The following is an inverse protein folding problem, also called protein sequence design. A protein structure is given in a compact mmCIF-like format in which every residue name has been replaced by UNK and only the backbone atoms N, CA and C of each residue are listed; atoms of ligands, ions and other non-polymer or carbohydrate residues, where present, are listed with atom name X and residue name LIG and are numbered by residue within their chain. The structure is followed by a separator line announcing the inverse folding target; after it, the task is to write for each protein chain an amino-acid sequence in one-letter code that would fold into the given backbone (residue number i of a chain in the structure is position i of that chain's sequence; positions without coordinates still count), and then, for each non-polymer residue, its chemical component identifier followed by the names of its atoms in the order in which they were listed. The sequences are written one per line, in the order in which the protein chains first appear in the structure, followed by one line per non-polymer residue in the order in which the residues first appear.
data_IF_127286419958
#
_entry.id   IF_127286419958
#
_cell.length_a   1.000
_cell.length_b   1.000
_cell.length_c   1.000
_cell.angle_alpha   90.00
_cell.angle_beta   90.00
_cell.angle_gamma   90.00
#
_symmetry.space_group_name_H-M   'P 1'
#
loop_
_entity.id
_entity.type
_entity.pdbx_description
1 polymer ?
#
# COMPACT_ATOMS: atom_id res chain seq x y z
N UNK A 1 -1.32 -30.48 17.45
CA UNK A 1 -2.66 -30.74 16.90
C UNK A 1 -3.70 -29.59 17.28
N UNK A 2 -3.59 -28.68 18.33
CA UNK A 2 -4.61 -27.01 17.97
C UNK A 2 -4.50 -26.62 16.33
N UNK A 3 -2.85 -26.74 15.74
CA UNK A 3 -2.50 -25.71 15.15
C UNK A 3 -3.24 -26.22 13.98
N UNK A 4 -3.43 -27.41 13.35
CA UNK A 4 -3.76 -28.20 11.98
C UNK A 4 -5.24 -27.96 12.26
N UNK A 5 -6.07 -28.04 13.14
CA UNK A 5 -7.32 -28.07 12.72
C UNK A 5 -7.58 -26.50 12.19
N UNK A 6 -7.08 -25.08 13.12
CA UNK A 6 -7.38 -24.02 12.20
C UNK A 6 -6.97 -23.81 10.42
N UNK A 7 -5.70 -24.60 10.39
CA UNK A 7 -5.59 -25.01 8.84
C UNK A 7 -7.07 -25.16 7.89
N UNK A 8 -7.07 -26.31 8.43
CA UNK A 8 -8.63 -26.96 7.98
C UNK A 8 -9.75 -26.05 7.65
N UNK A 9 -9.96 -25.09 8.56
CA UNK A 9 -11.00 -24.19 8.82
C UNK A 9 -11.23 -22.94 7.97
N UNK A 10 -10.01 -22.26 7.66
CA UNK A 10 -9.75 -21.14 6.86
C UNK A 10 -9.80 -22.11 5.67
N UNK A 11 -9.21 -23.07 4.92
CA UNK A 11 -9.23 -24.04 3.83
C UNK A 11 -10.78 -23.98 3.41
N UNK A 12 -11.83 -24.62 4.35
CA UNK A 12 -13.29 -24.83 4.73
C UNK A 12 -13.74 -23.77 4.07
N UNK A 13 -13.48 -22.47 4.50
CA UNK A 13 -14.39 -20.95 4.25
C UNK A 13 -14.12 -20.44 2.87
N UNK A 14 -12.64 -21.02 2.50
CA UNK A 14 -12.60 -20.34 0.96
C UNK A 14 -13.05 -21.49 -0.11
N UNK A 15 -13.78 -22.94 0.36
CA UNK A 15 -14.20 -23.69 -0.26
C UNK A 15 -15.75 -23.89 -0.18
N UNK A 16 -16.32 -22.54 -0.01
CA UNK A 16 -17.68 -22.60 0.55
C UNK A 16 -18.38 -21.75 -0.15
N UNK A 17 -17.66 -21.08 -1.17
CA UNK A 17 -17.89 -20.37 -2.30
C UNK A 17 -18.44 -21.08 -3.83
N UNK A 18 -18.99 -22.46 -3.68
CA UNK A 18 -19.51 -22.37 -4.68
C UNK A 18 -20.93 -22.88 -5.11
N UNK A 19 -21.32 -21.59 -4.58
CA UNK A 19 -22.76 -21.33 -5.28
C UNK A 19 -23.10 -20.49 -6.47
N UNK A 20 -23.25 -21.28 -7.51
CA UNK A 20 -23.70 -20.34 -8.91
C UNK A 20 -24.68 -19.33 -8.59
N UNK A 21 -24.41 -17.86 -8.16
CA UNK A 21 -24.90 -16.73 -8.00
C UNK A 21 -24.27 -16.17 -8.31
N UNK A 22 -23.98 -14.87 -9.43
CA UNK A 22 -23.48 -13.91 -10.15
C UNK A 22 -23.30 -13.22 -8.77
N UNK A 23 -22.94 -12.71 -7.80
CA UNK A 23 -22.46 -12.19 -6.64
C UNK A 23 -21.26 -11.06 -7.08
N UNK A 24 -21.65 -9.57 -6.91
CA UNK A 24 -20.67 -8.61 -7.55
C UNK A 24 -19.36 -8.95 -7.44
N UNK A 25 -18.09 -9.01 -8.15
CA UNK A 25 -16.67 -9.62 -8.41
C UNK A 25 -16.19 -7.82 -7.35
N UNK A 26 -16.16 -7.23 -6.63
CA UNK A 26 -15.40 -6.05 -5.89
C UNK A 26 -16.43 -6.67 -4.50
N UNK A 27 -17.20 -7.62 -4.00
CA UNK A 27 -17.28 -8.35 -2.68
C UNK A 27 -16.12 -8.67 -2.25
N UNK A 28 -15.67 -10.07 -3.39
CA UNK A 28 -14.66 -10.81 -3.11
C UNK A 28 -13.24 -10.21 -3.10
N UNK A 29 -12.99 -9.14 -3.58
CA UNK A 29 -11.81 -8.39 -3.58
C UNK A 29 -11.50 -8.03 -1.88
N UNK A 30 -12.73 -6.89 -1.53
CA UNK A 30 -12.80 -6.51 -0.43
C UNK A 30 -12.65 -7.61 0.70
N UNK A 31 -13.57 -9.05 0.49
CA UNK A 31 -13.30 -9.78 1.17
C UNK A 31 -12.03 -10.68 1.36
N UNK A 32 -11.64 -10.94 0.13
CA UNK A 32 -10.20 -11.46 0.39
C UNK A 32 -8.82 -10.88 0.66
N UNK A 33 -9.01 -9.40 0.80
CA UNK A 33 -8.10 -8.55 1.46
C UNK A 33 -8.33 -8.67 2.74
N UNK A 34 -9.61 -8.65 3.05
CA UNK A 34 -9.61 -8.85 4.52
C UNK A 34 -9.70 -9.97 5.38
N UNK A 35 -9.69 -10.97 4.01
CA UNK A 35 -9.19 -12.21 5.12
C UNK A 35 -7.55 -12.91 5.09
N UNK A 36 -7.01 -11.98 4.07
CA UNK A 36 -5.40 -11.64 4.32
C UNK A 36 -5.12 -11.14 5.34
N UNK A 37 -5.48 -10.33 5.97
CA UNK A 37 -5.32 -9.24 7.46
C UNK A 37 -5.58 -10.20 8.42
N UNK A 38 -7.09 -10.73 8.44
CA UNK A 38 -7.53 -11.70 9.41
C UNK A 38 -6.25 -12.58 9.46
N UNK A 39 -5.92 -13.44 8.39
CA UNK A 39 -4.90 -14.08 8.56
C UNK A 39 -3.88 -14.33 9.02
N UNK A 40 -3.32 -12.90 8.87
CA UNK A 40 -2.13 -12.33 8.91
C UNK A 40 -1.65 -11.79 10.84
N UNK A 41 -3.09 -11.06 11.51
CA UNK A 41 -3.53 -11.46 12.57
C UNK A 41 -3.19 -12.89 13.88
N UNK A 42 -3.95 -13.91 13.11
CA UNK A 42 -3.97 -15.06 13.12
C UNK A 42 -2.14 -15.80 13.55
N UNK A 43 -1.69 -15.19 12.37
CA UNK A 43 -0.20 -16.05 12.23
C UNK A 43 0.72 -15.03 13.54
N UNK A 44 0.15 -13.62 13.41
CA UNK A 44 1.03 -12.96 14.51
C UNK A 44 0.52 -13.63 16.07
N UNK A 45 -0.51 -13.91 16.04
CA UNK A 45 -0.77 -14.81 17.56
C UNK A 45 -1.48 -13.54 18.46
N UNK A 46 -2.18 -12.59 17.61
CA UNK A 46 -3.35 -12.12 18.49
C UNK A 46 -3.86 -12.76 19.14
N UNK A 47 -4.99 -12.30 20.06
CA UNK A 47 -6.10 -13.23 20.93
C UNK A 47 -7.13 -11.50 20.48
N UNK A 48 -8.17 -11.91 20.60
CA UNK A 48 -9.30 -11.45 20.57
C UNK A 48 -9.81 -10.20 21.56
N UNK A 49 -8.76 -10.28 22.70
CA UNK A 49 -9.14 -9.32 23.82
C UNK A 49 -8.05 -8.17 23.60
N UNK A 50 -6.51 -8.67 23.07
CA UNK A 50 -5.76 -7.54 22.18
C UNK A 50 -6.24 -6.83 21.56
N UNK A 51 -7.14 -7.68 20.10
CA UNK A 51 -7.23 -6.48 19.11
C UNK A 51 -8.66 -5.51 19.46
N UNK A 52 -9.09 -5.72 20.63
CA UNK A 52 -10.53 -4.83 20.82
C UNK A 52 -9.97 -3.78 22.29
N UNK A 53 -8.64 -4.44 22.34
CA UNK A 53 -7.92 -2.97 23.38
C UNK A 53 -8.34 -1.54 22.86
N UNK A 54 -9.03 -0.50 23.52
CA UNK A 54 -9.23 0.50 23.02
C UNK A 54 -7.85 1.31 22.72
N UNK A 55 -8.24 2.09 21.93
CA UNK A 55 -7.12 3.09 21.40
C UNK A 55 -7.06 3.74 22.20
N UNK A 56 -5.51 4.17 22.32
CA UNK A 56 -4.19 5.13 23.20
C UNK A 56 -3.48 6.09 22.23
N UNK A 57 -4.20 7.29 21.31
CA UNK A 57 -3.38 7.92 20.67
C UNK A 57 -2.41 9.13 21.25
N UNK A 58 -2.86 9.18 21.83
CA UNK A 58 -2.54 10.52 23.06
C UNK A 58 -1.35 10.27 23.92
N UNK A 59 -0.98 9.19 24.36
CA UNK A 59 0.11 8.42 25.36
C UNK A 59 1.20 8.34 24.44
N UNK A 60 2.61 8.63 24.14
CA UNK A 60 3.84 8.20 23.25
C UNK A 60 3.81 6.63 23.72
N UNK A 61 3.82 6.15 22.67
CA UNK A 61 3.99 4.43 22.54
C UNK A 61 5.10 3.69 23.25
N UNK A 62 5.16 3.45 24.50
CA UNK A 62 6.87 2.32 25.20
C UNK A 62 7.16 1.37 24.55
N UNK A 63 5.51 0.98 23.38
CA UNK A 63 6.10 -0.67 22.73
C UNK A 63 7.34 -0.56 22.30
N UNK A 64 7.91 -1.83 22.16
CA UNK A 64 9.10 -2.08 21.86
C UNK A 64 9.31 -2.46 19.94
N UNK A 65 9.95 -1.60 19.21
CA UNK A 65 9.60 -1.54 17.87
C UNK A 65 9.70 -3.27 17.19
N UNK A 66 9.64 -3.94 16.76
CA UNK A 66 9.91 -5.18 16.26
C UNK A 66 10.16 -5.19 15.01
N UNK A 67 10.37 -6.22 14.44
CA UNK A 67 10.64 -6.71 13.07
C UNK A 67 10.45 -8.00 12.73
N UNK A 68 9.58 -7.71 11.50
CA UNK A 68 9.13 -8.68 10.94
C UNK A 68 9.43 -10.25 10.75
N UNK A 69 9.18 -11.42 10.98
CA UNK A 69 9.67 -12.81 11.30
C UNK A 69 9.98 -13.10 10.00
N UNK A 70 11.11 -13.62 9.46
CA UNK A 70 11.19 -13.66 8.12
C UNK A 70 10.26 -15.32 7.83
N UNK A 71 9.87 -15.88 8.76
CA UNK A 71 8.83 -16.94 8.19
C UNK A 71 7.30 -16.27 8.48
N UNK A 72 6.83 -15.00 8.62
CA UNK A 72 5.90 -14.63 8.46
C UNK A 72 5.49 -13.73 7.36
N UNK A 73 6.48 -13.25 6.77
CA UNK A 73 6.81 -12.65 5.44
C UNK A 73 6.40 -13.30 4.47
N UNK A 74 7.31 -14.95 4.74
CA UNK A 74 7.31 -15.90 3.54
C UNK A 74 5.84 -16.13 3.51
N UNK A 75 5.07 -16.68 4.03
CA UNK A 75 3.68 -17.22 4.32
C UNK A 75 3.11 -16.32 3.82
N UNK A 76 3.21 -14.64 4.12
CA UNK A 76 1.84 -13.48 3.07
C UNK A 76 2.52 -13.77 1.72
N UNK A 77 3.99 -14.08 1.64
CA UNK A 77 4.11 -13.76 -0.23
C UNK A 77 4.10 -14.42 -0.75
N UNK A 78 3.68 -16.13 -0.02
CA UNK A 78 2.95 -17.44 -0.85
C UNK A 78 1.88 -17.13 -1.26
N UNK A 79 1.41 -16.70 -0.05
CA UNK A 79 -0.21 -16.52 0.23
C UNK A 79 -0.70 -15.21 -1.31
N UNK A 80 -0.03 -14.34 -0.96
CA UNK A 80 -0.56 -13.27 -2.34
C UNK A 80 0.39 -13.69 -3.90
N UNK A 81 0.81 -14.66 -3.77
CA UNK A 81 1.82 -14.91 -5.36
C UNK A 81 0.59 -15.81 -5.47
N UNK A 82 -0.28 -16.60 -4.75
CA UNK A 82 -1.02 -17.76 -5.20
C UNK A 82 -2.48 -16.77 -5.60
N UNK A 83 -3.11 -15.62 -4.78
CA UNK A 83 -3.84 -14.84 -5.50
C UNK A 83 -3.16 -13.52 -6.81
N UNK A 84 -2.08 -12.84 -6.69
CA UNK A 84 -2.02 -12.16 -8.05
C UNK A 84 -1.49 -12.84 -9.09
N UNK A 85 -1.22 -14.31 -9.23
CA UNK A 85 -1.32 -14.52 -10.47
C UNK A 85 -2.38 -16.06 -10.57
N UNK A 86 -3.78 -15.86 -9.52
CA UNK A 86 -4.69 -16.75 -10.49
C UNK A 86 -5.83 -15.62 -10.83
N UNK A 87 -5.61 -14.38 -10.54
CA UNK A 87 -7.08 -13.70 -10.55
C UNK A 87 -6.40 -12.20 -11.46
N UNK A 88 -6.87 -11.32 -12.50
CA UNK A 88 -7.33 -10.24 -12.96
C UNK A 88 -6.25 -9.43 -13.19
N UNK A 89 -5.36 -9.84 -13.99
CA UNK A 89 -4.54 -8.89 -14.85
C UNK A 89 -4.99 -8.69 -16.17
N UNK A 90 -5.90 -9.68 -16.39
CA UNK A 90 -6.15 -9.64 -17.66
C UNK A 90 -7.77 -9.08 -18.37
N UNK A 91 -8.90 -8.31 -17.28
CA UNK A 91 -10.15 -8.39 -17.70
C UNK A 91 -11.15 -6.97 -16.76
N UNK A 92 -10.66 -6.32 -16.48
CA UNK A 92 -11.62 -5.02 -16.23
C UNK A 92 -11.48 -3.93 -16.91
N UNK A 93 -12.62 -3.74 -18.22
CA UNK A 93 -12.97 -2.73 -18.99
C UNK A 93 -14.26 -2.09 -18.16
N UNK A 94 -14.19 -1.65 -17.46
CA UNK A 94 -15.02 -0.98 -16.91
C UNK A 94 -15.10 0.25 -16.32
N UNK A 95 -15.72 1.55 -16.78
CA UNK A 95 -15.96 3.03 -16.98
C UNK A 95 -16.58 3.09 -16.05
N UNK A 96 -15.52 3.46 -14.92
CA UNK A 96 -15.55 4.05 -13.87
C UNK A 96 -15.07 5.44 -13.91
N UNK A 97 -15.88 6.57 -14.03
CA UNK A 97 -15.84 8.06 -14.53
C UNK A 97 -14.99 8.44 -15.65
N UNK A 98 -13.78 7.64 -15.82
CA UNK A 98 -13.14 8.00 -17.11
C UNK A 98 -13.24 7.30 -17.80
N UNK A 99 -13.69 8.07 -19.29
CA UNK A 99 -14.59 7.35 -20.04
C UNK A 99 -14.00 5.78 -20.70
N UNK A 100 -12.72 5.42 -20.69
CA UNK A 100 -11.90 4.48 -20.80
C UNK A 100 -10.91 3.30 -20.51
N UNK A 101 -10.94 2.53 -20.42
CA UNK A 101 -9.94 1.62 -19.43
C UNK A 101 -8.69 2.02 -20.15
N UNK A 102 -7.81 3.03 -19.72
CA UNK A 102 -6.54 3.46 -19.46
C UNK A 102 -5.25 3.18 -18.16
N UNK A 103 -4.24 3.23 -18.41
CA UNK A 103 -3.53 3.16 -17.44
C UNK A 103 -3.31 4.13 -16.62
N UNK A 104 -3.94 4.14 -14.91
CA UNK A 104 -3.71 5.44 -14.08
C UNK A 104 -2.56 5.34 -13.38
N UNK A 105 -2.09 6.14 -12.94
CA UNK A 105 -1.14 6.54 -12.04
C UNK A 105 -1.48 7.71 -10.85
N UNK A 106 -0.65 7.72 -9.48
CA UNK A 106 -0.96 8.25 -8.47
C UNK A 106 0.44 9.41 -8.14
N UNK A 107 0.40 10.21 -8.01
CA UNK A 107 1.24 11.78 -7.86
C UNK A 107 0.91 12.24 -6.82
N UNK A 108 1.72 12.66 -5.51
CA UNK A 108 1.79 13.72 -4.82
C UNK A 108 1.10 14.44 -5.50
N UNK A 109 -0.07 14.89 -4.29
CA UNK A 109 -1.01 16.72 -5.02
C UNK A 109 0.04 17.54 -4.10
N UNK A 110 -0.02 18.47 -4.34
CA UNK A 110 0.69 19.97 -4.15
C UNK A 110 -0.60 20.78 -4.14
N UNK A 111 -0.57 21.65 -4.97
CA UNK A 111 -1.99 22.89 -4.72
C UNK A 111 -3.23 22.78 -5.14
N UNK A 112 -2.83 21.81 -6.21
CA UNK A 112 -4.19 21.26 -7.38
C UNK A 112 -4.37 20.18 -8.32
N UNK A 113 -4.59 19.49 -8.54
CA UNK A 113 -4.95 18.32 -9.76
C UNK A 113 -5.14 18.87 -10.71
N UNK A 114 -5.16 19.95 -11.07
CA UNK A 114 -6.15 20.76 -12.38
C UNK A 114 -7.40 20.23 -12.39
N UNK A 115 -7.17 19.37 -13.77
CA UNK A 115 -8.57 19.01 -14.36
C UNK A 115 -8.81 17.20 -13.63
N UNK A 116 -7.45 16.79 -13.46
CA UNK A 116 -7.56 15.20 -12.62
C UNK A 116 -8.07 15.33 -11.35
N UNK A 117 -8.57 13.99 -10.95
CA UNK A 117 -9.30 13.64 -10.09
C UNK A 117 -8.16 13.41 -8.76
N UNK A 118 -9.04 13.74 -7.34
CA UNK A 118 -8.03 13.09 -6.26
C UNK A 118 -8.70 12.26 -5.18
N UNK A 119 -7.54 11.26 -5.66
CA UNK A 119 -7.64 9.81 -4.31
C UNK A 119 -7.01 10.94 -3.14
N UNK A 120 -7.93 10.32 -2.10
CA UNK A 120 -7.63 10.72 -0.39
C UNK A 120 -7.54 9.29 0.15
N UNK A 121 -6.46 9.15 1.15
CA UNK A 121 -7.07 8.04 1.96
C UNK A 121 -5.97 8.17 3.26
N UNK A 122 -6.91 7.62 4.38
CA UNK A 122 -6.55 8.11 5.89
C UNK A 122 -5.89 6.34 6.38
N UNK A 123 -4.51 6.41 6.38
CA UNK A 123 -3.69 5.65 6.90
C UNK A 123 -3.62 5.87 8.63
N UNK A 124 -4.05 4.86 9.51
CA UNK A 124 -3.98 4.73 10.59
C UNK A 124 -3.10 4.24 11.25
N UNK A 125 -1.77 5.10 11.60
CA UNK A 125 -0.53 4.70 12.38
C UNK A 125 -0.26 3.77 13.56
N UNK A 126 1.11 3.92 14.30
CA UNK A 126 0.97 3.51 15.51
C UNK A 126 0.55 4.45 16.58
N UNK A 127 -0.28 3.93 17.48
CA UNK A 127 -0.58 5.01 18.52
C UNK A 127 0.51 5.56 19.27
N UNK A 128 0.66 6.98 19.40
CA UNK A 128 1.51 7.69 20.02
C UNK A 128 2.87 7.08 19.58
N UNK A 129 2.80 7.13 18.62
CA UNK A 129 4.29 6.19 17.91
C UNK A 129 4.44 7.95 17.40
N UNK A 130 5.88 8.12 16.01
CA UNK A 130 6.26 9.34 15.74
C UNK A 130 6.16 9.12 14.50
N UNK A 131 5.32 9.29 13.60
CA UNK A 131 4.84 9.51 12.01
C UNK A 131 5.05 10.85 12.75
N UNK A 132 6.03 11.33 11.36
CA UNK A 132 6.05 13.36 11.38
C UNK A 132 6.90 13.41 9.97
N UNK A 133 6.61 14.82 9.57
CA UNK A 133 7.53 14.89 8.28
C UNK A 133 8.13 16.04 8.22
N UNK A 134 9.09 16.16 7.30
CA UNK A 134 9.67 17.51 6.85
C UNK A 134 10.12 17.98 5.74
N UNK A 135 10.36 18.92 5.31
CA UNK A 135 10.00 19.69 3.92
C UNK A 135 8.88 19.77 3.67
N UNK A 136 8.08 20.03 2.27
CA UNK A 136 6.99 20.13 1.38
C UNK A 136 6.82 18.75 0.92
N UNK A 137 5.87 18.21 1.75
CA UNK A 137 5.27 17.21 1.31
C UNK A 137 4.05 16.99 0.66
N UNK A 138 3.36 18.33 0.16
CA UNK A 138 2.19 18.55 -0.47
C UNK A 138 0.87 19.12 0.24
N UNK A 139 0.04 18.38 -0.52
CA UNK A 139 -0.94 17.79 0.87
C UNK A 139 -1.25 16.95 1.73
N UNK A 140 -0.57 15.75 1.48
CA UNK A 140 -0.42 14.75 2.45
C UNK A 140 0.11 15.19 3.60
N UNK A 141 -0.34 15.13 4.48
CA UNK A 141 -0.33 15.50 5.70
C UNK A 141 -0.24 14.69 7.58
N UNK A 142 0.64 14.66 8.29
CA UNK A 142 0.04 13.86 9.43
C UNK A 142 -0.61 14.31 10.67
N UNK A 143 -1.44 13.75 10.84
CA UNK A 143 -2.79 14.54 11.97
C UNK A 143 -1.84 14.44 13.41
N UNK A 144 -2.77 15.28 14.38
CA UNK A 144 -2.29 15.41 15.45
C UNK A 144 -1.86 14.02 16.49
N UNK A 145 -2.40 13.00 16.04
CA UNK A 145 -2.14 11.32 16.35
C UNK A 145 -1.23 10.88 15.61
N UNK A 146 -0.39 11.42 14.86
CA UNK A 146 0.66 10.46 14.36
C UNK A 146 -0.27 9.31 12.93
N UNK A 147 -1.26 10.12 12.02
CA UNK A 147 -1.78 9.40 11.25
C UNK A 147 -1.59 9.88 9.65
N UNK A 148 -1.67 9.45 8.71
CA UNK A 148 -1.47 9.94 7.65
C UNK A 148 -2.60 10.00 6.41
N UNK A 149 -3.26 11.32 6.48
CA UNK A 149 -3.91 11.73 5.22
C UNK A 149 -3.05 11.87 3.77
N UNK A 150 -2.93 10.77 2.81
CA UNK A 150 -2.42 10.99 1.92
C UNK A 150 -3.07 11.45 0.74
N UNK A 151 -3.15 12.54 -0.02
CA UNK A 151 -3.35 13.05 -1.23
C UNK A 151 -2.74 12.97 -2.57
N UNK A 152 -3.05 12.14 -3.40
CA UNK A 152 -2.74 11.85 -4.89
C UNK A 152 -3.84 12.36 -6.40
N UNK A 153 -2.89 12.94 -7.12
CA UNK A 153 -3.92 12.91 -8.16
C UNK A 153 -3.46 11.81 -9.23
N UNK A 154 -4.87 11.44 -9.61
CA UNK A 154 -5.05 10.83 -10.38
C UNK A 154 -5.00 10.75 -11.70
N UNK A 155 -3.71 10.56 -12.53
CA UNK A 155 -3.57 11.08 -13.66
C UNK A 155 -3.35 9.64 -14.54
N UNK A 156 -3.18 9.77 -16.21
CA UNK A 156 -2.76 8.93 -17.04
C UNK A 156 -1.23 8.71 -17.00
N UNK A 157 -0.92 7.22 -17.26
CA UNK A 157 -0.18 6.91 -17.27
C UNK A 157 1.40 7.48 -18.37
N UNK A 158 2.44 7.27 -17.76
CA UNK A 158 3.47 8.67 -18.60
C UNK A 158 3.65 10.08 -18.47
N UNK A 159 2.72 10.25 -17.73
CA UNK A 159 2.84 11.85 -17.62
C UNK A 159 3.88 12.14 -16.81
N UNK A 160 4.25 11.53 -16.04
CA UNK A 160 5.22 11.57 -14.45
C UNK A 160 6.59 10.23 -14.85
N UNK A 161 7.64 11.01 -14.29
CA UNK A 161 8.72 10.48 -13.66
C UNK A 161 9.21 10.35 -12.50
N UNK A 162 9.16 8.93 -12.10
CA UNK A 162 10.03 8.98 -10.44
C UNK A 162 9.03 7.43 -10.14
N UNK A 163 8.80 7.91 -8.83
CA UNK A 163 7.84 6.67 -8.21
C UNK A 163 6.67 7.14 -8.11
N UNK A 164 5.71 6.35 -8.50
CA UNK A 164 4.15 7.21 -8.86
C UNK A 164 3.46 5.80 -8.47
N UNK A 165 2.25 6.16 -7.70
CA UNK A 165 1.42 4.79 -7.15
C UNK A 165 0.74 4.60 -8.07
N UNK A 166 0.63 2.93 -8.53
CA UNK A 166 -0.06 2.12 -9.87
C UNK A 166 -1.43 1.66 -9.51
N UNK A 167 -2.34 2.45 -9.97
CA UNK A 167 -4.09 2.43 -9.61
C UNK A 167 -4.23 1.32 -10.71
N UNK A 168 -4.22 1.54 -12.08
CA UNK A 168 -4.58 0.85 -12.94
C UNK A 168 -3.46 0.54 -14.03
N UNK A 169 -3.10 -0.74 -13.95
CA UNK A 169 -2.02 -1.11 -14.34
C UNK A 169 -1.98 -2.36 -15.32
N UNK A 170 -3.11 -3.11 -15.95
CA UNK A 170 -2.87 -4.31 -16.38
C UNK A 170 -1.62 -5.44 -17.13
N UNK A 171 -0.69 -4.06 -17.39
CA UNK A 171 0.96 -4.94 -17.59
C UNK A 171 1.72 -4.59 -16.47
N UNK A 172 1.41 -4.38 -15.86
CA UNK A 172 2.36 -3.49 -14.24
C UNK A 172 3.67 -4.58 -13.79
N UNK A 173 3.87 -5.75 -14.49
CA UNK A 173 4.88 -6.49 -14.38
C UNK A 173 5.60 -7.26 -15.82
N UNK A 174 4.82 -6.69 -17.10
CA UNK A 174 4.80 -7.29 -18.46
C UNK A 174 6.06 -6.19 -18.97
N UNK A 175 6.33 -4.67 -18.88
CA UNK A 175 7.21 -4.18 -19.33
C UNK A 175 8.04 -3.77 -18.60
N UNK A 176 9.26 -3.01 -19.00
CA UNK A 176 10.78 -2.96 -18.27
C UNK A 176 10.56 -1.96 -17.45
N UNK A 177 9.87 -2.57 -16.19
CA UNK A 177 9.48 -1.45 -14.85
C UNK A 177 10.01 -2.06 -13.43
N UNK A 178 10.48 -1.42 -12.83
CA UNK A 178 10.61 -1.27 -11.33
C UNK A 178 9.28 -1.34 -10.16
N UNK A 179 9.13 -2.61 -10.07
CA UNK A 179 7.72 -2.31 -8.95
C UNK A 179 8.09 -2.65 -7.77
N UNK A 180 7.57 -1.50 -6.73
CA UNK A 180 7.67 -1.75 -5.48
C UNK A 180 6.95 -1.92 -4.56
N UNK A 181 6.36 -2.93 -3.82
CA UNK A 181 4.95 -3.36 -2.95
C UNK A 181 5.98 -2.84 -1.76
N UNK A 182 5.41 -1.79 -1.28
CA UNK A 182 5.80 -1.38 0.32
C UNK A 182 4.31 -2.40 1.17
N UNK A 183 4.04 -3.04 1.80
CA UNK A 183 3.36 -3.48 2.44
C UNK A 183 3.44 -2.51 3.98
N UNK A 184 2.85 -1.97 4.86
CA UNK A 184 2.44 -1.32 5.80
C UNK A 184 1.95 -2.04 6.73
N UNK A 185 2.42 -2.59 7.94
CA UNK A 185 1.85 -3.28 8.69
C UNK A 185 1.08 -2.05 9.59
N UNK A 186 -0.32 -1.82 9.28
CA UNK A 186 -0.93 -0.79 10.16
C UNK A 186 -1.25 -0.82 11.88
N UNK A 187 -1.60 -0.02 12.57
CA UNK A 187 -1.97 -0.41 13.93
C UNK A 187 -3.18 -1.23 13.47
N UNK A 188 -2.66 -2.28 14.62
CA UNK A 188 -3.44 -3.44 14.72
C UNK A 188 -4.79 -3.79 15.28
N UNK A 189 -4.48 -2.54 16.35
CA UNK A 189 -5.69 -2.66 17.43
C UNK A 189 -6.56 -1.10 17.24
N UNK A 190 -7.81 -1.87 16.60
CA UNK A 190 -8.92 -0.82 16.30
C UNK A 190 -8.79 0.05 15.16
N UNK A 191 -8.01 -0.66 14.48
CA UNK A 191 -7.61 -0.11 12.84
C UNK A 191 -8.67 0.77 12.35
N UNK A 192 -8.18 2.23 11.97
CA UNK A 192 -9.37 3.66 11.16
C UNK A 192 -8.83 3.21 9.74
N UNK A 193 -8.04 2.68 8.84
CA UNK A 193 -7.83 2.96 7.59
C UNK A 193 -9.24 2.59 6.83
N UNK A 194 -9.35 4.27 6.23
CA UNK A 194 -10.49 4.14 5.35
C UNK A 194 -10.04 5.18 4.17
N UNK A 195 -10.56 4.54 2.76
CA UNK A 195 -10.47 5.60 1.97
C UNK A 195 -12.00 7.18 1.94
N UNK A 196 -11.12 8.30 2.20
CA UNK A 196 -12.02 9.17 2.01
C UNK A 196 -12.67 9.63 1.17
N UNK A 197 -11.55 9.36 -0.03
CA UNK A 197 -12.26 9.35 -1.52
C UNK A 197 -10.93 8.84 -2.82
N UNK A 198 -11.85 8.13 -3.64
CA UNK A 198 -11.91 6.89 -4.30
C UNK A 198 -11.02 7.26 -5.52
N UNK A 199 -11.18 8.84 -5.63
CA UNK A 199 -11.18 9.33 -7.15
C UNK A 199 -12.28 9.14 -8.48
N UNK A 200 -13.60 7.94 -8.09
CA UNK A 200 -14.33 7.41 -8.71
C UNK A 200 -13.47 6.74 -9.66
N UNK A 201 -12.64 5.31 -8.91
CA UNK A 201 -11.35 4.62 -9.39
C UNK A 201 -12.40 3.04 -8.90
N UNK A 202 -12.82 2.62 -9.91
CA UNK A 202 -13.82 1.14 -9.35
C UNK A 202 -12.67 -0.10 -9.00
N UNK A 203 -11.36 0.02 -9.41
CA UNK A 203 -10.17 -0.63 -9.11
C UNK A 203 -9.39 0.19 -8.55
N UNK A 204 -8.52 -0.38 -7.55
CA UNK A 204 -6.87 0.20 -6.80
C UNK A 204 -6.11 -0.64 -7.37
N UNK A 205 -6.00 -1.71 -8.98
CA UNK A 205 -5.18 -1.87 -9.16
C UNK A 205 -4.29 -2.94 -8.35
N UNK A 206 -3.08 -2.86 -8.06
CA UNK A 206 -2.34 -4.19 -6.92
C UNK A 206 -2.87 -3.66 -5.85
N UNK A 207 -2.93 -2.08 -5.57
CA UNK A 207 -3.14 -1.29 -4.24
C UNK A 207 -4.13 -2.18 -3.34
N UNK A 208 -3.96 -1.75 -1.49
CA UNK A 208 -4.75 -2.42 -0.86
C UNK A 208 -4.90 -1.46 0.14
N UNK A 209 -5.92 -1.37 1.06
CA UNK A 209 -6.57 0.02 1.48
C UNK A 209 -7.50 -0.44 2.80
N UNK A 210 -6.93 -1.74 3.40
CA UNK A 210 -8.38 -2.30 4.51
C UNK A 210 -7.48 -2.23 5.46
N UNK A 211 -7.50 -3.51 6.41
CA UNK A 211 -6.59 -3.41 7.97
C UNK A 211 -5.19 -3.00 7.71
N UNK A 212 -4.58 -3.29 6.54
CA UNK A 212 -3.04 -2.60 6.16
C UNK A 212 -3.17 -2.11 5.39
N UNK A 213 -2.07 -1.75 4.81
CA UNK A 213 -1.47 -0.92 3.56
C UNK A 213 -0.58 -1.20 2.81
N UNK A 214 -0.99 -1.26 1.50
CA UNK A 214 -0.04 -2.16 0.03
C UNK A 214 0.15 -1.21 -1.10
N UNK A 215 0.95 -0.46 -0.45
CA UNK A 215 1.42 0.88 -1.82
C UNK A 215 2.09 0.12 -2.78
N UNK A 216 1.56 0.15 -3.93
CA UNK A 216 2.34 -0.19 -5.08
C UNK A 216 3.13 0.44 -6.18
N UNK A 217 4.52 0.82 -5.87
CA UNK A 217 4.89 2.25 -6.42
C UNK A 217 5.68 2.00 -7.75
N UNK A 218 5.10 2.53 -8.51
CA UNK A 218 6.25 2.16 -10.01
C UNK A 218 6.84 3.18 -9.89
N UNK A 219 8.26 2.58 -10.06
CA UNK A 219 9.42 3.16 -10.06
C UNK A 219 10.14 3.61 -11.61
N UNK A 220 10.31 4.89 -11.89
CA UNK A 220 10.63 5.34 -13.55
C UNK A 220 9.41 5.38 -14.60
N UNK A 221 10.34 5.13 -15.92
CA UNK A 221 9.52 5.36 -16.80
C UNK A 221 9.86 6.11 -17.92
N UNK A 222 9.07 6.53 -19.02
CA UNK A 222 9.58 7.83 -19.90
C UNK A 222 8.10 8.40 -20.08
N UNK A 223 8.36 9.82 -20.09
CA UNK A 223 7.45 10.84 -19.63
C UNK A 223 6.85 11.19 -21.82
N UNK A 224 5.61 10.74 -22.03
CA UNK A 224 5.46 10.86 -23.23
C UNK A 224 4.07 12.25 -22.55
N UNK A 225 3.95 12.67 -21.65
CA UNK A 225 3.09 13.90 -21.71
C UNK A 225 3.84 15.19 -20.63
N UNK A 226 2.61 16.04 -20.61
CA UNK A 226 3.21 17.22 -19.41
C UNK A 226 2.47 17.36 -18.39
N UNK A 227 2.04 17.03 -17.22
CA UNK A 227 1.52 17.64 -16.31
C UNK A 227 1.39 19.54 -16.20
N UNK A 228 0.00 19.99 -15.72
CA UNK A 228 0.42 21.53 -16.08
C UNK A 228 -0.19 22.22 -14.47
N UNK A 229 0.24 21.49 -13.17
CA UNK A 229 0.10 21.34 -11.96
C UNK A 229 1.24 21.06 -11.24
N UNK A 230 1.79 21.87 -10.41
CA UNK A 230 3.16 21.04 -9.18
C UNK A 230 1.98 19.89 -8.59
N UNK A 231 3.39 18.50 -8.51
CA UNK A 231 3.14 17.45 -8.44
C UNK A 231 4.57 16.91 -7.35
N UNK A 232 4.10 15.93 -6.30
CA UNK A 232 5.38 15.21 -5.71
C UNK A 232 5.30 13.46 -6.91
N UNK A 233 6.51 13.33 -6.46
CA UNK A 233 7.07 11.54 -7.32
C UNK A 233 7.77 11.06 -5.63
N UNK A 234 7.78 9.88 -5.60
CA UNK A 234 8.96 9.46 -4.91
C UNK A 234 10.31 9.43 -5.75
N UNK A 235 11.27 9.68 -5.00
CA UNK A 235 12.84 10.00 -5.45
C UNK A 235 13.96 10.45 -4.38
N UNK A 236 15.09 10.22 -4.89
CA UNK A 236 16.28 10.68 -4.44
C UNK A 236 16.44 12.04 -4.46
N UNK A 237 16.66 13.11 -3.86
CA UNK A 237 16.58 14.67 -3.89
C UNK A 237 18.38 14.36 -4.72
N UNK A 238 18.59 15.21 -5.23
CA UNK A 238 20.51 15.54 -5.67
C UNK A 238 20.40 16.56 -4.51
N UNK A 239 21.80 15.69 -3.91
CA UNK A 239 22.51 16.95 -2.82
C UNK A 239 23.05 18.05 -3.83
N UNK A 240 23.33 19.35 -3.10
CA UNK A 240 22.56 20.12 -1.98
C UNK A 240 21.25 20.56 -2.70
N UNK A 241 20.09 19.97 -1.87
CA UNK A 241 18.39 20.04 -1.89
C UNK A 241 17.46 20.18 -1.25
N UNK A 242 16.70 20.90 -1.02
CA UNK A 242 15.56 20.41 0.41
C UNK A 242 15.29 18.64 -0.33
N UNK A 243 14.89 18.55 1.13
CA UNK A 243 14.27 17.10 1.59
C UNK A 243 13.29 16.84 1.92
N UNK A 244 11.96 16.80 1.28
CA UNK A 244 10.76 16.53 1.57
C UNK A 244 10.27 15.04 2.39
N UNK A 245 10.21 14.95 3.23
CA UNK A 245 10.42 13.15 3.66
C UNK A 245 9.37 13.16 4.48
N UNK A 246 8.65 12.16 4.07
CA UNK A 246 7.22 11.29 5.30
C UNK A 246 8.08 10.55 5.78
N UNK A 247 7.97 10.34 7.64
CA UNK A 247 8.15 8.94 8.45
C UNK A 247 6.73 8.38 8.85
N UNK A 248 6.48 7.06 8.98
CA UNK A 248 5.88 6.39 8.61
C UNK A 248 6.37 5.20 10.38
N UNK A 249 5.46 5.52 11.13
CA UNK A 249 5.39 4.59 12.38
C UNK A 249 4.00 3.50 12.14
N UNK A 250 4.25 2.31 11.69
CA UNK A 250 2.86 2.01 11.18
C UNK A 250 2.67 0.84 12.46
N UNK A 251 3.49 -0.45 13.00
CA UNK A 251 3.04 -0.98 14.05
C UNK A 251 4.32 -0.80 14.56
N UNK A 252 4.32 -1.06 16.05
CA UNK A 252 5.55 -1.05 16.63
C UNK A 252 5.20 -2.83 17.28
N UNK A 253 4.19 -3.57 17.44
CA UNK A 253 4.48 -4.85 18.05
C UNK A 253 4.12 -5.77 16.96
N UNK A 254 4.57 -6.61 17.09
CA UNK A 254 4.38 -8.21 15.83
C UNK A 254 4.33 -7.83 14.63
N UNK A 255 5.24 -6.95 14.46
CA UNK A 255 5.36 -5.86 13.18
C UNK A 255 5.73 -7.41 12.19
N UNK A 256 5.02 -6.51 10.83
CA UNK A 256 4.93 -7.74 9.38
C UNK A 256 5.65 -6.69 8.45
N UNK A 257 5.65 -5.79 8.49
CA UNK A 257 6.59 -4.83 7.41
C UNK A 257 7.17 -5.63 6.53
N UNK A 258 7.44 -5.68 5.18
CA UNK A 258 8.10 -5.73 4.25
C UNK A 258 7.75 -4.89 3.04
N UNK A 259 9.10 -4.93 2.05
CA UNK A 259 8.93 -4.38 1.06
C UNK A 259 9.63 -5.22 -0.09
N UNK A 260 8.89 -5.52 -1.27
CA UNK A 260 9.26 -6.61 -2.13
C UNK A 260 9.47 -6.09 -3.60
N UNK A 261 10.63 -5.89 -4.31
CA UNK A 261 10.71 -5.10 -5.77
C UNK A 261 10.64 -6.39 -6.97
N UNK A 262 10.16 -6.23 -7.57
CA UNK A 262 9.82 -6.65 -9.33
C UNK A 262 11.05 -5.81 -10.16
N UNK A 263 11.24 -6.66 -10.87
CA UNK A 263 12.42 -6.00 -11.53
C UNK A 263 12.20 -6.82 -13.03
N UNK A 264 12.93 -5.94 -14.05
CA UNK A 264 12.89 -6.58 -15.23
C UNK A 264 13.54 -8.11 -15.70
N UNK A 265 13.77 -8.55 -14.93
CA UNK A 265 14.15 -9.93 -15.23
C UNK A 265 13.17 -11.03 -14.37
N UNK A 266 12.08 -11.88 -15.42
CA UNK A 266 11.34 -12.68 -15.29
C UNK A 266 11.37 -13.42 -13.71
N UNK A 267 10.88 -12.44 -12.58
CA UNK A 267 11.35 -13.30 -11.54
C UNK A 267 9.56 -12.65 -10.58
N UNK A 268 9.33 -13.81 -10.87
CA UNK A 268 7.25 -13.39 -10.19
C UNK A 268 7.08 -13.37 -8.89
N UNK A 269 8.10 -13.77 -8.23
CA UNK A 269 7.86 -13.85 -6.77
C UNK A 269 8.88 -12.68 -5.99
N UNK A 270 9.19 -11.59 -6.59
CA UNK A 270 10.24 -10.43 -6.43
C UNK A 270 10.78 -10.49 -5.76
N UNK A 271 12.12 -9.39 -5.02
CA UNK A 271 13.00 -9.60 -4.42
C UNK A 271 12.88 -8.65 -2.75
N UNK A 272 13.34 -9.14 -1.81
CA UNK A 272 13.05 -8.06 -0.92
C UNK A 272 14.01 -7.01 -1.07
N UNK A 273 13.62 -6.09 -0.61
CA UNK A 273 14.08 -4.81 -0.65
C UNK A 273 14.47 -4.98 0.96
N UNK A 274 16.21 -4.73 0.91
CA UNK A 274 17.20 -4.83 2.71
C UNK A 274 16.53 -3.66 2.96
N UNK A 275 16.34 -3.47 4.48
CA UNK A 275 16.54 -2.60 5.14
C UNK A 275 17.09 -1.79 5.13
N UNK A 276 16.88 -0.11 5.37
CA UNK A 276 17.39 0.95 5.87
C UNK A 276 18.17 1.44 4.33
N UNK A 277 17.88 0.80 3.35
CA UNK A 277 18.65 0.82 2.09
C UNK A 277 17.28 1.93 1.13
N UNK A 278 17.90 3.06 0.68
CA UNK A 278 17.29 3.83 0.02
C UNK A 278 16.96 3.04 -1.40
N UNK A 279 15.99 2.60 -1.80
CA UNK A 279 15.53 2.51 -2.63
C UNK A 279 14.41 3.63 -3.45
N UNK A 280 15.14 4.70 -4.48
CA UNK A 280 14.27 5.38 -5.51
C UNK A 280 13.39 6.40 -4.34
N UNK A 281 13.75 6.86 -3.71
CA UNK A 281 13.23 7.66 -2.18
C UNK A 281 12.34 6.62 -1.34
N UNK A 282 12.46 5.84 -1.20
CA UNK A 282 11.87 4.37 -0.38
C UNK A 282 12.99 4.07 0.32
N UNK A 283 12.96 4.22 1.94
CA UNK A 283 13.49 3.51 2.64
C UNK A 283 12.81 2.62 3.80
N UNK A 284 13.04 1.53 3.12
CA UNK A 284 11.99 0.35 3.78
C UNK A 284 12.45 -0.38 5.46
N UNK A 285 12.47 -0.59 6.38
CA UNK A 285 12.50 -0.75 7.98
C UNK A 285 11.37 -1.61 8.55
N UNK A 286 11.99 -1.66 9.73
CA UNK A 286 11.05 -1.89 10.84
C UNK A 286 9.57 -0.62 10.37
N UNK A 287 10.12 0.62 10.25
CA UNK A 287 8.89 1.46 9.87
C UNK A 287 9.41 1.83 8.61
N UNK A 288 8.66 3.66 7.59
CA UNK A 288 9.00 3.65 6.57
C UNK A 288 9.27 5.02 6.49
N UNK A 289 10.35 5.54 5.45
CA UNK A 289 10.74 6.63 5.25
C UNK A 289 10.48 7.11 3.40
N UNK A 290 9.75 7.98 3.57
CA UNK A 290 9.55 8.07 1.74
C UNK A 290 10.44 9.73 1.42
N UNK A 291 10.93 9.86 0.49
CA UNK A 291 11.40 10.99 0.33
C UNK A 291 10.40 11.40 -1.26
N UNK A 292 10.20 12.70 -1.44
CA UNK A 292 8.95 13.36 -2.32
C UNK A 292 10.21 14.57 -2.88
N UNK A 293 10.24 14.28 -4.37
CA UNK A 293 10.58 15.14 -4.88
C UNK A 293 9.37 16.22 -5.78
N UNK A 294 9.50 17.01 -5.62
CA UNK A 294 8.88 17.91 -6.24
C UNK A 294 9.31 18.33 -7.85
N UNK A 295 7.72 18.71 -8.41
CA UNK A 295 7.74 18.87 -10.03
C UNK A 295 6.75 20.03 -10.89
#
# INVERSE_FOLDING_TARGET
MKKIIFLCFCALLASCASDEDLQDINTNEIELANMINDYELVLKGYSLDELKKEKDELTPTTQEETVAEPWLIKAMQDSIAQIQFSDNIRTRTEAGAYTRAVNMEGVFKYETCGGYREFVYFMDCEDGGDTHSTGNIGATRVDGNGNVEFHFCVIPAGYATGGVLAFYQPSLYLDNMYVVKRHHDNEDHNNKNHIINNAGLVSFGPNYFDKNTGFFWKIGGVISGKLSFKYGVLGTAPIPGPHNILWIDDENGKNANHAIMWSRINNPKGIDLPAEKDFYGITPDRNTRYEIIQF
#
